data_IF_516762885284
#
_entry.id   IF_516762885284
#
_cell.length_a   1.000
_cell.length_b   1.000
_cell.length_c   1.000
_cell.angle_alpha   90.00
_cell.angle_beta   90.00
_cell.angle_gamma   90.00
#
_symmetry.space_group_name_H-M   'P 1'
#
loop_
_entity.id
_entity.type
_entity.pdbx_description
1 polymer ?
#
# COMPACT_ATOMS: atom_id res chain seq x y z
N UNK A 1 19.27 -66.94 1.05
CA UNK A 1 17.89 -66.29 0.50
C UNK A 1 18.17 -65.02 0.25
N UNK A 2 18.05 -63.96 1.21
CA UNK A 2 17.81 -62.47 1.31
C UNK A 2 18.58 -62.01 0.50
N UNK A 3 20.19 -62.07 0.25
CA UNK A 3 21.41 -61.60 -0.76
C UNK A 3 20.79 -61.44 -2.04
N UNK A 4 20.21 -62.54 -2.65
CA UNK A 4 19.16 -63.02 -3.96
C UNK A 4 18.55 -61.95 -4.20
N UNK A 5 17.52 -61.89 -3.44
CA UNK A 5 16.31 -60.54 -3.49
C UNK A 5 16.51 -59.23 -3.41
N UNK A 6 17.60 -58.96 -2.72
CA UNK A 6 18.02 -57.56 -2.53
C UNK A 6 19.05 -57.29 -3.69
N UNK A 7 19.65 -57.88 -4.63
CA UNK A 7 20.00 -58.56 -5.97
C UNK A 7 19.07 -57.58 -7.39
N UNK A 8 18.02 -59.02 -6.87
CA UNK A 8 16.97 -58.95 -7.96
C UNK A 8 16.33 -57.29 -7.73
N UNK A 9 16.45 -56.47 -6.34
CA UNK A 9 15.58 -55.13 -6.37
C UNK A 9 16.21 -54.26 -6.93
N UNK A 10 17.53 -54.58 -6.62
CA UNK A 10 18.52 -53.23 -7.29
C UNK A 10 18.52 -53.26 -8.70
N UNK A 11 18.31 -54.74 -9.31
CA UNK A 11 18.38 -54.57 -10.45
C UNK A 11 16.91 -54.24 -11.35
N UNK A 12 15.81 -54.43 -10.32
CA UNK A 12 14.74 -53.91 -11.03
C UNK A 12 14.45 -52.77 -10.80
N UNK A 13 15.27 -52.07 -9.71
CA UNK A 13 15.21 -50.38 -9.56
C UNK A 13 16.25 -49.61 -10.35
N UNK A 14 16.99 -50.11 -11.47
CA UNK A 14 17.47 -49.67 -12.45
C UNK A 14 17.28 -49.53 -13.75
N UNK A 15 16.30 -51.18 -14.11
CA UNK A 15 15.60 -51.04 -15.18
C UNK A 15 14.58 -50.25 -15.50
N UNK A 16 14.04 -49.74 -13.72
CA UNK A 16 13.01 -48.09 -13.95
C UNK A 16 13.64 -46.96 -14.04
N UNK A 17 14.46 -46.71 -13.88
CA UNK A 17 15.67 -45.60 -13.45
C UNK A 17 15.75 -45.33 -15.11
N UNK A 18 15.15 -44.04 -15.03
CA UNK A 18 15.37 -42.72 -15.93
C UNK A 18 15.27 -42.89 -17.55
N UNK A 19 13.67 -42.65 -17.80
CA UNK A 19 13.28 -42.13 -18.55
C UNK A 19 13.43 -40.73 -18.62
N UNK A 20 14.42 -40.26 -18.40
CA UNK A 20 15.00 -38.58 -18.86
C UNK A 20 14.28 -38.29 -20.12
N UNK A 21 13.17 -37.85 -19.28
CA UNK A 21 12.59 -36.93 -20.76
C UNK A 21 13.48 -35.98 -20.97
N UNK A 22 14.10 -35.63 -21.92
CA UNK A 22 14.64 -34.65 -22.99
C UNK A 22 13.36 -33.43 -23.05
N UNK A 23 13.04 -32.87 -22.22
CA UNK A 23 12.50 -31.55 -22.86
C UNK A 23 13.42 -30.64 -23.65
N UNK A 24 13.27 -30.58 -24.81
CA UNK A 24 13.52 -29.68 -25.92
C UNK A 24 12.60 -28.39 -25.84
N UNK A 25 12.95 -27.41 -24.90
CA UNK A 25 12.57 -25.81 -25.16
C UNK A 25 12.85 -25.52 -26.24
N UNK A 26 12.18 -25.15 -27.48
CA UNK A 26 11.82 -24.28 -28.46
C UNK A 26 11.57 -22.58 -28.71
N UNK A 27 11.98 -21.85 -28.43
CA UNK A 27 11.90 -20.36 -28.04
C UNK A 27 12.58 -19.27 -28.65
N UNK A 28 11.24 -18.63 -29.06
CA UNK A 28 11.54 -17.13 -30.21
C UNK A 28 11.57 -16.15 -29.72
N UNK A 29 12.89 -15.19 -29.28
CA UNK A 29 12.45 -13.90 -28.89
C UNK A 29 11.58 -12.85 -30.50
N UNK A 30 10.23 -12.90 -29.65
CA UNK A 30 9.62 -12.03 -30.48
C UNK A 30 10.04 -9.99 -29.82
N UNK A 31 10.50 -9.34 -30.91
CA UNK A 31 10.59 -8.14 -30.76
C UNK A 31 9.24 -7.57 -30.95
N UNK A 32 8.79 -6.88 -29.76
CA UNK A 32 7.54 -5.90 -29.64
C UNK A 32 8.23 -4.82 -30.41
N UNK A 33 7.67 -4.24 -31.74
CA UNK A 33 8.34 -2.77 -32.25
C UNK A 33 7.09 -2.99 -33.33
N UNK A 34 6.87 -1.62 -33.78
CA UNK A 34 5.56 -0.98 -34.77
C UNK A 34 5.62 -1.99 -36.14
N UNK A 35 6.51 -3.02 -36.08
CA UNK A 35 6.60 -4.02 -37.53
C UNK A 35 5.04 -5.04 -36.74
N UNK A 36 4.92 -5.13 -35.86
CA UNK A 36 3.64 -5.38 -34.93
C UNK A 36 2.10 -5.07 -35.72
N UNK A 37 2.47 -3.65 -35.85
CA UNK A 37 0.82 -2.67 -36.10
C UNK A 37 0.19 -3.35 -36.91
N UNK A 38 0.81 -3.48 -38.09
CA UNK A 38 0.49 -4.34 -39.45
C UNK A 38 -0.36 -5.22 -39.62
N UNK A 39 0.14 -6.34 -37.98
CA UNK A 39 -0.62 -7.59 -37.92
C UNK A 39 -2.11 -7.56 -37.23
N UNK A 40 -2.49 -6.39 -36.44
CA UNK A 40 -3.61 -6.40 -35.61
C UNK A 40 -4.53 -6.70 -36.47
N UNK A 41 -5.98 -7.72 -35.91
CA UNK A 41 -7.28 -7.66 -36.38
C UNK A 41 -8.09 -6.79 -35.52
N UNK A 42 -8.29 -6.00 -37.06
CA UNK A 42 -9.04 -4.89 -37.44
C UNK A 42 -10.20 -4.59 -36.18
N UNK A 43 -11.09 -5.34 -36.26
CA UNK A 43 -11.84 -5.99 -35.27
C UNK A 43 -12.11 -5.90 -33.87
N UNK A 44 -10.73 -6.45 -33.42
CA UNK A 44 -10.44 -6.16 -32.08
C UNK A 44 -9.57 -4.66 -31.25
N UNK A 45 -8.68 -4.37 -32.59
CA UNK A 45 -8.44 -2.54 -32.71
C UNK A 45 -9.82 -1.99 -32.23
N UNK A 46 -10.77 -1.85 -33.06
CA UNK A 46 -11.78 -1.13 -32.80
C UNK A 46 -12.43 -1.78 -31.34
N UNK A 47 -12.20 -2.53 -30.97
CA UNK A 47 -13.09 -3.01 -29.62
C UNK A 47 -12.31 -2.15 -28.36
N UNK A 48 -10.94 -1.87 -28.39
CA UNK A 48 -10.02 -1.79 -27.74
C UNK A 48 -9.73 -0.52 -28.48
N UNK A 49 -9.85 0.61 -29.34
CA UNK A 49 -9.79 1.97 -29.27
C UNK A 49 -11.73 2.24 -28.69
N UNK A 50 -12.14 1.70 -29.28
CA UNK A 50 -13.35 1.69 -27.86
C UNK A 50 -13.54 2.28 -26.74
N UNK A 51 -12.88 0.94 -26.33
CA UNK A 51 -12.57 0.83 -24.56
C UNK A 51 -11.71 2.01 -24.21
N UNK A 52 -10.96 1.98 -24.76
CA UNK A 52 -9.80 3.27 -24.66
C UNK A 52 -9.94 4.43 -24.87
N UNK A 53 -11.00 4.89 -25.32
CA UNK A 53 -11.43 6.47 -24.95
C UNK A 53 -12.57 6.13 -24.38
N UNK A 54 -13.87 5.69 -24.07
CA UNK A 54 -14.09 5.67 -22.45
C UNK A 54 -13.66 6.06 -21.31
N UNK A 55 -12.23 4.62 -21.11
CA UNK A 55 -11.58 5.14 -19.73
C UNK A 55 -10.63 6.48 -19.86
N UNK A 56 -9.92 6.96 -21.01
CA UNK A 56 -9.11 7.76 -21.26
C UNK A 56 -10.47 9.24 -20.57
N UNK A 57 -11.68 9.23 -21.24
CA UNK A 57 -12.63 10.11 -20.59
C UNK A 57 -12.82 10.15 -19.25
N UNK A 58 -13.54 8.88 -18.68
CA UNK A 58 -13.37 8.85 -17.08
C UNK A 58 -11.98 9.25 -16.57
N UNK A 59 -10.62 8.77 -16.30
CA UNK A 59 -9.43 8.71 -16.18
C UNK A 59 -8.87 10.09 -16.19
N UNK A 60 -9.72 11.05 -17.35
CA UNK A 60 -8.97 12.12 -17.38
C UNK A 60 -9.47 13.04 -16.63
N UNK A 61 -10.43 12.95 -15.63
CA UNK A 61 -11.51 13.81 -14.83
C UNK A 61 -10.37 14.32 -14.56
N UNK A 62 -10.67 15.84 -14.45
CA UNK A 62 -9.94 17.02 -13.02
C UNK A 62 -10.78 16.89 -12.63
N UNK A 63 -10.04 16.85 -11.27
CA UNK A 63 -10.28 16.61 -9.52
C UNK A 63 -10.22 17.45 -8.73
N UNK A 64 -9.20 18.00 -8.61
CA UNK A 64 -8.32 19.23 -8.14
C UNK A 64 -6.94 19.67 -8.82
N UNK A 65 -5.67 20.38 -8.29
CA UNK A 65 -5.20 21.44 -8.40
C UNK A 65 -3.91 20.68 -7.20
N UNK A 66 -2.61 20.29 -7.46
CA UNK A 66 -1.01 20.12 -7.15
C UNK A 66 -0.58 21.41 -6.71
N UNK A 67 -0.19 22.13 -6.02
CA UNK A 67 0.88 23.14 -6.13
C UNK A 67 1.83 22.79 -6.62
N UNK A 68 2.36 21.57 -5.93
CA UNK A 68 4.17 21.46 -6.32
C UNK A 68 4.20 19.54 -6.14
N UNK A 69 4.97 19.44 -6.95
CA UNK A 69 5.18 17.54 -7.47
C UNK A 69 5.42 17.34 -5.52
N UNK A 70 4.76 16.14 -5.64
CA UNK A 70 4.79 15.75 -4.25
C UNK A 70 5.21 14.03 -4.44
N UNK A 71 6.61 13.63 -3.87
CA UNK A 71 6.92 12.71 -4.11
C UNK A 71 6.97 11.50 -2.95
N UNK A 72 7.31 10.64 -3.16
CA UNK A 72 6.94 9.13 -2.02
C UNK A 72 8.34 8.65 -1.73
N UNK A 73 8.43 8.72 -0.61
CA UNK A 73 10.01 7.78 0.04
C UNK A 73 10.15 8.07 1.17
N UNK A 74 10.71 6.97 2.14
CA UNK A 74 10.72 6.66 3.52
C UNK A 74 11.99 7.51 4.02
N UNK A 75 11.94 7.97 5.00
CA UNK A 75 10.71 7.44 6.10
C UNK A 75 9.48 8.29 6.17
N UNK A 76 9.58 9.01 5.36
CA UNK A 76 8.48 10.25 5.48
C UNK A 76 8.73 11.08 4.27
N UNK A 77 7.98 11.55 3.77
CA UNK A 77 7.26 11.89 2.67
C UNK A 77 6.44 13.34 2.07
N UNK A 78 6.46 14.04 1.46
CA UNK A 78 5.15 14.98 1.06
C UNK A 78 3.84 14.37 0.78
N UNK A 79 3.99 13.34 0.05
CA UNK A 79 2.98 12.22 -0.49
C UNK A 79 2.07 11.59 0.19
N UNK A 80 3.24 10.43 0.91
CA UNK A 80 3.22 10.12 2.13
C UNK A 80 2.16 10.94 3.47
N UNK A 81 2.89 11.92 3.30
CA UNK A 81 2.29 12.76 4.54
C UNK A 81 1.30 13.35 4.53
N UNK A 82 0.74 13.73 3.37
CA UNK A 82 -0.65 14.24 2.44
C UNK A 82 -1.80 12.71 2.78
N UNK A 83 -0.89 11.91 2.03
CA UNK A 83 -2.38 10.49 2.16
C UNK A 83 -2.61 10.01 3.27
N UNK A 84 -1.62 9.83 4.71
CA UNK A 84 -2.11 9.43 6.03
C UNK A 84 -2.64 10.82 6.40
N UNK A 85 -2.40 12.01 6.18
CA UNK A 85 -3.23 13.38 6.95
C UNK A 85 -4.71 12.96 6.23
N UNK A 86 -4.67 12.88 5.07
CA UNK A 86 -6.40 12.71 4.14
C UNK A 86 -6.59 11.24 5.27
N UNK A 87 -6.28 10.42 5.26
CA UNK A 87 -6.42 9.03 6.30
C UNK A 87 -7.58 9.34 7.29
N UNK A 88 -6.40 10.20 8.24
CA UNK A 88 -6.84 10.22 9.44
C UNK A 88 -7.62 10.97 9.65
N UNK A 89 -7.36 12.32 8.84
CA UNK A 89 -8.84 13.24 8.95
C UNK A 89 -10.37 13.18 8.73
N UNK A 90 -10.27 12.55 7.59
CA UNK A 90 -11.70 11.89 6.87
C UNK A 90 -11.89 11.38 6.72
N UNK A 91 -11.24 9.94 7.58
CA UNK A 91 -11.80 8.83 7.25
C UNK A 91 -12.94 8.30 8.48
N UNK A 92 -13.20 8.97 9.39
CA UNK A 92 -14.25 8.98 10.40
C UNK A 92 -15.79 9.09 9.52
N UNK A 93 -15.69 9.97 8.49
CA UNK A 93 -16.96 9.67 7.84
C UNK A 93 -17.36 8.93 6.99
N UNK A 94 -16.89 8.13 6.82
CA UNK A 94 -16.64 6.93 6.12
C UNK A 94 -16.70 5.15 6.81
N UNK A 95 -16.69 5.34 7.99
CA UNK A 95 -16.63 4.68 9.17
C UNK A 95 -18.63 3.40 9.18
N UNK A 96 -19.42 4.30 7.93
CA UNK A 96 -20.87 3.91 8.00
C UNK A 96 -21.48 3.22 9.57
N UNK A 97 -21.92 2.15 9.20
CA UNK A 97 -22.73 1.65 11.00
C UNK A 97 -21.95 1.44 12.22
N UNK A 98 -20.31 1.50 11.90
CA UNK A 98 -19.73 0.96 13.16
C UNK A 98 -19.58 2.46 14.23
N UNK A 99 -19.73 3.51 13.30
CA UNK A 99 -20.01 4.97 14.07
C UNK A 99 -19.18 5.41 14.87
N UNK A 100 -17.75 5.08 13.99
CA UNK A 100 -16.42 5.72 14.37
C UNK A 100 -16.26 7.54 14.22
N UNK A 101 -15.97 8.29 15.31
CA UNK A 101 -16.02 9.32 14.76
C UNK A 101 -14.80 9.87 14.85
N UNK A 102 -13.73 9.03 15.05
CA UNK A 102 -12.14 9.66 14.95
C UNK A 102 -10.85 8.81 14.89
N UNK A 103 -9.40 9.27 14.42
CA UNK A 103 -8.22 8.94 14.34
C UNK A 103 -7.27 9.00 15.17
N UNK A 104 -6.90 8.47 16.02
CA UNK A 104 -5.83 9.01 16.84
C UNK A 104 -5.06 8.51 15.91
N UNK A 105 -4.39 7.65 14.96
CA UNK A 105 -3.28 7.27 14.10
C UNK A 105 -3.50 6.77 12.44
N UNK A 106 -3.40 7.26 12.12
CA UNK A 106 -3.95 6.45 10.73
C UNK A 106 -2.19 5.96 10.02
N UNK A 107 -2.33 4.75 9.04
CA UNK A 107 -1.06 3.77 8.83
C UNK A 107 -1.02 3.70 7.66
N UNK A 108 -0.19 3.96 6.51
CA UNK A 108 -0.17 2.85 5.40
C UNK A 108 1.25 3.01 4.70
N UNK A 109 1.31 1.67 4.12
CA UNK A 109 2.78 1.49 3.20
C UNK A 109 3.21 2.21 2.26
N UNK A 110 4.46 2.18 2.52
CA UNK A 110 5.25 2.86 1.11
C UNK A 110 5.13 2.06 -0.39
N UNK A 111 5.53 0.76 0.33
CA UNK A 111 4.89 -0.18 -1.38
C UNK A 111 3.70 -0.10 -2.04
N UNK A 112 2.69 0.23 -0.65
CA UNK A 112 1.03 0.45 -1.60
C UNK A 112 0.69 1.88 -2.31
N UNK A 113 2.18 2.80 -2.13
CA UNK A 113 2.63 4.15 -3.01
C UNK A 113 3.35 3.67 -4.25
N UNK A 114 2.64 3.61 -5.42
CA UNK A 114 2.92 3.66 -6.53
C UNK A 114 3.56 4.30 -7.81
N UNK A 115 2.70 5.73 -7.33
CA UNK A 115 3.67 7.20 -8.33
C UNK A 115 3.74 8.04 -7.20
N UNK A 116 4.26 9.20 -7.90
CA UNK A 116 4.13 10.82 -7.14
C UNK A 116 2.62 11.71 -7.77
N UNK A 117 2.64 12.71 -6.90
CA UNK A 117 1.49 13.60 -7.56
C UNK A 117 2.57 14.44 -8.21
N UNK A 118 2.46 14.99 -9.64
CA UNK A 118 3.14 16.00 -10.25
C UNK A 118 2.11 16.88 -9.87
N UNK A 119 2.88 18.55 -9.79
CA UNK A 119 2.45 19.81 -9.86
C UNK A 119 0.84 19.77 -11.35
N UNK A 120 0.18 20.74 -10.87
CA UNK A 120 -1.17 20.71 -11.84
C UNK A 120 -2.26 20.60 -11.87
N UNK A 121 -2.50 20.02 -12.58
CA UNK A 121 -4.30 19.59 -12.36
C UNK A 121 -3.89 18.10 -12.24
N UNK A 122 -5.27 17.63 -11.46
CA UNK A 122 -4.80 16.21 -10.60
C UNK A 122 -6.36 15.55 -11.59
N UNK A 123 -6.03 14.47 -11.99
CA UNK A 123 -7.07 13.86 -12.55
C UNK A 123 -7.55 12.45 -11.44
N UNK A 124 -8.28 11.99 -11.60
CA UNK A 124 -8.83 11.04 -11.65
C UNK A 124 -7.75 9.58 -12.05
N UNK A 125 -7.55 9.52 -12.92
CA UNK A 125 -6.14 8.51 -13.43
C UNK A 125 -4.44 8.89 -12.73
N UNK A 126 -4.84 9.80 -12.17
CA UNK A 126 -3.39 10.15 -11.17
C UNK A 126 -3.47 9.36 -9.81
N UNK A 127 -4.82 9.38 -9.67
CA UNK A 127 -5.19 8.78 -8.68
C UNK A 127 -5.17 7.04 -8.36
N UNK A 128 -5.32 6.86 -9.42
CA UNK A 128 -5.27 5.61 -10.33
C UNK A 128 -3.81 4.78 -9.83
N UNK A 129 -2.93 5.78 -10.57
CA UNK A 129 -1.74 5.77 -10.90
C UNK A 129 -0.68 5.39 -9.20
N UNK A 130 -1.30 6.23 -8.58
CA UNK A 130 -0.46 6.89 -6.31
C UNK A 130 -1.43 5.25 -6.19
N UNK A 131 -2.72 4.82 -6.37
CA UNK A 131 -3.37 4.29 -5.51
C UNK A 131 -4.36 3.22 -6.46
N UNK A 132 -3.17 2.16 -7.16
CA UNK A 132 -3.96 1.14 -8.41
C UNK A 132 -5.39 -0.20 -7.39
N UNK A 133 -4.65 -0.40 -6.29
CA UNK A 133 -5.25 -1.45 -5.47
C UNK A 133 -6.50 -1.25 -4.94
N UNK A 134 -7.40 -2.07 -5.05
CA UNK A 134 -8.81 -1.94 -4.11
C UNK A 134 -8.91 -2.07 -2.65
N UNK A 135 -8.07 -1.89 -1.99
CA UNK A 135 -7.60 -1.86 -0.05
C UNK A 135 -8.80 -1.26 0.20
N UNK A 136 -9.22 -1.87 1.37
CA UNK A 136 -10.62 -0.79 1.84
C UNK A 136 -10.02 -0.73 2.82
N UNK A 137 -10.86 0.75 3.44
CA UNK A 137 -10.30 1.50 4.65
C UNK A 137 -10.34 0.61 6.08
N UNK A 138 -9.65 0.19 6.63
CA UNK A 138 -10.11 -0.44 7.61
C UNK A 138 -9.65 0.13 9.38
N UNK A 139 -10.42 0.21 10.20
CA UNK A 139 -10.50 0.72 11.31
C UNK A 139 -10.35 -0.09 12.60
N UNK A 140 -9.54 -0.24 13.41
CA UNK A 140 -8.88 -0.90 14.38
C UNK A 140 -8.71 -0.14 15.59
N UNK A 141 -9.24 -1.21 16.61
CA UNK A 141 -9.23 -0.40 18.12
C UNK A 141 -8.07 -1.43 18.54
N UNK A 142 -6.88 -0.74 19.19
CA UNK A 142 -5.33 -1.50 19.06
C UNK A 142 -4.74 -0.44 20.50
N UNK A 143 -4.67 -1.35 21.79
CA UNK A 143 -4.35 -0.95 22.80
C UNK A 143 -2.29 -0.48 22.40
N UNK A 144 -2.12 0.29 23.19
CA UNK A 144 -1.05 1.35 23.26
C UNK A 144 0.07 0.71 23.58
N UNK A 145 0.34 -0.85 23.94
CA UNK A 145 1.08 -1.45 24.37
C UNK A 145 1.40 -2.69 23.05
N UNK A 146 0.26 -2.54 22.13
CA UNK A 146 0.07 -3.14 20.87
C UNK A 146 0.66 -2.43 19.92
N UNK A 147 0.24 -1.47 19.68
CA UNK A 147 0.39 -0.07 18.67
C UNK A 147 2.15 0.19 18.51
N UNK A 148 2.24 -0.11 20.36
CA UNK A 148 4.24 0.63 20.63
C UNK A 148 4.92 -1.20 19.74
N UNK A 149 4.32 -1.90 19.64
CA UNK A 149 5.00 -2.88 19.09
C UNK A 149 4.96 -3.03 17.59
N UNK A 150 4.13 -2.27 17.14
CA UNK A 150 3.90 -2.01 15.71
C UNK A 150 4.65 -0.46 14.73
N UNK A 151 5.05 0.11 15.80
CA UNK A 151 6.01 1.26 15.71
C UNK A 151 7.03 1.28 15.81
N UNK A 152 7.49 -0.11 16.43
CA UNK A 152 9.35 -0.40 16.66
C UNK A 152 9.49 -0.92 15.72
N UNK A 153 8.58 -1.94 15.09
CA UNK A 153 8.87 -2.71 14.27
C UNK A 153 9.19 -1.55 12.37
N UNK A 154 8.44 -1.08 12.45
CA UNK A 154 8.95 0.17 11.16
C UNK A 154 10.12 0.47 10.82
N UNK A 155 10.61 0.12 12.42
CA UNK A 155 12.71 0.93 11.60
C UNK A 155 13.12 -0.58 11.69
N UNK A 156 12.77 -1.22 11.85
CA UNK A 156 13.27 -2.83 11.32
C UNK A 156 12.92 -3.21 10.22
N UNK A 157 12.14 -3.29 9.55
CA UNK A 157 11.55 -3.15 8.46
C UNK A 157 12.12 -2.01 7.28
N UNK A 158 13.21 -1.00 7.82
CA UNK A 158 13.21 -0.19 7.00
C UNK A 158 12.75 0.80 6.35
N UNK A 159 11.87 0.94 7.81
CA UNK A 159 10.64 1.88 7.29
C UNK A 159 10.07 1.63 6.52
N UNK A 160 9.52 0.78 5.98
CA UNK A 160 8.46 0.54 5.57
C UNK A 160 7.10 0.88 5.36
N UNK A 161 6.56 2.09 6.59
CA UNK A 161 5.30 2.20 6.70
C UNK A 161 5.02 4.39 7.44
N UNK A 162 4.24 5.05 6.41
CA UNK A 162 4.13 6.02 6.78
C UNK A 162 2.86 5.94 7.73
N UNK A 163 2.74 7.36 8.35
CA UNK A 163 1.80 7.39 9.43
C UNK A 163 1.71 8.92 9.71
N UNK A 164 0.16 9.48 9.84
CA UNK A 164 -0.90 10.37 10.68
C UNK A 164 -0.65 10.33 11.69
N UNK A 165 -0.94 11.32 12.69
CA UNK A 165 -1.33 11.28 13.93
C UNK A 165 -0.27 11.25 14.79
N UNK A 166 0.90 10.49 14.65
CA UNK A 166 2.00 9.70 15.58
C UNK A 166 3.34 11.15 15.19
N UNK A 167 3.96 11.03 16.32
CA UNK A 167 5.47 11.56 15.91
C UNK A 167 6.38 10.43 16.98
N UNK A 168 7.16 9.95 16.39
CA UNK A 168 8.61 9.28 16.64
C UNK A 168 9.99 9.63 16.88
N UNK A 169 10.42 9.80 17.78
CA UNK A 169 12.02 10.32 18.02
C UNK A 169 13.12 9.17 17.53
N UNK A 170 13.57 8.62 16.71
CA UNK A 170 14.67 7.52 16.82
C UNK A 170 16.42 8.58 17.74
N UNK A 171 16.97 7.38 18.30
CA UNK A 171 17.75 7.53 18.93
C UNK A 171 19.29 6.25 18.71
N UNK A 172 19.90 6.59 18.31
CA UNK A 172 20.86 5.25 18.20
C UNK A 172 20.11 3.92 17.41
N UNK A 173 19.41 4.54 16.22
CA UNK A 173 18.31 3.28 16.07
C UNK A 173 17.11 2.77 16.22
N UNK A 174 16.97 3.40 17.78
CA UNK A 174 15.97 2.57 18.61
C UNK A 174 15.05 3.95 19.09
N UNK A 175 13.75 3.71 18.80
CA UNK A 175 12.33 4.81 18.90
C UNK A 175 12.63 5.06 20.56
N UNK A 176 12.90 6.08 21.12
CA UNK A 176 13.09 6.83 21.93
C UNK A 176 11.60 7.41 22.74
N UNK A 177 10.97 8.18 21.89
CA UNK A 177 9.84 8.84 21.91
C UNK A 177 9.03 8.68 21.23
N UNK A 178 7.74 8.20 21.72
CA UNK A 178 6.37 8.29 20.38
C UNK A 178 5.39 8.93 21.20
N UNK A 179 5.01 9.45 20.34
CA UNK A 179 3.67 10.65 20.99
C UNK A 179 2.73 10.27 19.45
N UNK A 180 1.14 10.28 20.60
CA UNK A 180 0.28 9.79 19.34
C UNK A 180 -1.08 11.27 19.71
N UNK A 181 -1.43 12.16 18.82
CA UNK A 181 -1.90 13.18 18.88
C UNK A 181 -1.17 14.47 19.52
N UNK A 182 -0.27 14.33 19.80
CA UNK A 182 0.86 15.05 20.73
C UNK A 182 1.26 14.67 21.92
N UNK A 183 0.38 13.64 22.28
CA UNK A 183 0.69 13.47 23.99
C UNK A 183 1.32 11.70 23.67
N UNK A 184 2.12 11.51 25.08
CA UNK A 184 3.16 10.33 25.29
C UNK A 184 2.22 9.53 25.15
N UNK A 185 2.75 8.35 24.15
CA UNK A 185 1.85 6.80 24.06
C UNK A 185 1.51 5.98 25.41
N UNK A 186 0.14 5.93 25.26
CA UNK A 186 0.11 5.46 27.18
C UNK A 186 -0.19 3.77 26.79
N UNK A 187 0.42 2.94 27.42
CA UNK A 187 0.57 1.43 26.82
C UNK A 187 -0.93 0.71 27.06
N UNK A 188 -1.64 1.45 27.99
CA UNK A 188 -3.24 0.84 28.54
C UNK A 188 -4.11 1.70 27.79
N UNK A 189 -4.02 2.51 27.24
CA UNK A 189 -5.08 3.61 27.00
C UNK A 189 -5.43 2.32 25.27
N UNK A 190 -6.72 2.28 25.02
CA UNK A 190 -6.92 1.41 23.71
C UNK A 190 -7.03 3.35 22.57
N UNK A 191 -6.21 3.01 21.41
CA UNK A 191 -6.27 3.91 19.95
C UNK A 191 -7.40 3.58 19.36
N UNK A 192 -7.44 4.31 18.34
CA UNK A 192 -8.31 4.39 17.10
C UNK A 192 -7.14 4.50 15.84
N UNK A 193 -6.86 3.45 15.27
CA UNK A 193 -5.83 3.55 14.40
C UNK A 193 -6.86 3.07 13.02
N UNK A 194 -6.36 4.00 11.84
CA UNK A 194 -7.06 3.42 10.54
C UNK A 194 -5.90 3.27 9.38
N UNK A 195 -6.21 2.43 8.94
CA UNK A 195 -5.24 1.67 7.61
C UNK A 195 -6.55 1.09 6.50
N UNK A 196 -5.64 0.30 5.60
CA UNK A 196 -5.76 -0.72 4.82
C UNK A 196 -6.19 -1.74 5.26
N UNK A 197 -7.10 -2.83 4.84
CA UNK A 197 -7.13 -4.25 4.89
C UNK A 197 -5.75 -4.88 4.35
N UNK A 198 -5.40 -4.81 3.27
CA UNK A 198 -3.93 -5.23 3.13
C UNK A 198 -3.16 -5.66 4.29
N UNK A 199 -2.51 -4.15 5.28
CA UNK A 199 -2.24 -3.97 6.18
C UNK A 199 -2.83 -4.66 7.58
N UNK A 200 -4.12 -4.64 7.97
CA UNK A 200 -4.58 -5.23 8.85
C UNK A 200 -4.64 -6.54 8.81
N UNK A 201 -4.45 -7.06 7.89
CA UNK A 201 -4.05 -8.60 7.36
C UNK A 201 -2.70 -9.07 7.69
N UNK A 202 -2.10 -8.00 7.88
CA UNK A 202 -0.53 -8.61 8.01
C UNK A 202 0.26 -8.09 6.35
N UNK A 203 -0.02 -7.80 5.53
CA UNK A 203 0.75 -7.34 4.28
C UNK A 203 1.74 -6.55 4.89
N UNK A 204 3.23 -6.30 4.67
CA UNK A 204 4.44 -5.94 4.35
C UNK A 204 4.59 -6.10 6.34
N UNK A 205 4.51 -7.38 6.88
CA UNK A 205 4.52 -7.30 8.48
C UNK A 205 4.37 -6.00 8.97
N UNK A 206 3.64 -4.80 8.56
CA UNK A 206 3.58 -4.13 9.61
C UNK A 206 2.93 -3.94 10.76
N UNK A 207 1.53 -4.71 10.28
CA UNK A 207 0.48 -5.27 11.53
C UNK A 207 0.42 -6.74 12.28
N UNK A 208 1.58 -7.57 11.85
CA UNK A 208 1.59 -8.77 11.93
C UNK A 208 1.90 -9.32 12.84
N UNK A 209 1.02 -10.04 13.58
CA UNK A 209 1.21 -10.32 14.99
C UNK A 209 0.76 -9.57 16.00
N UNK A 210 0.28 -8.27 15.63
CA UNK A 210 -0.51 -7.77 16.59
C UNK A 210 -2.00 -8.15 16.86
N UNK A 211 -2.06 -7.97 18.16
CA UNK A 211 -3.67 -7.89 18.39
C UNK A 211 -4.64 -6.85 18.59
N UNK A 212 -5.90 -6.93 18.44
CA UNK A 212 -6.82 -5.89 18.09
C UNK A 212 -7.55 -6.32 19.00
N UNK A 213 -8.23 -5.06 19.92
CA UNK A 213 -9.27 -5.21 20.59
C UNK A 213 -10.56 -5.51 19.67
N UNK A 214 -10.56 -4.62 18.01
CA UNK A 214 -11.67 -5.01 17.56
C UNK A 214 -11.49 -4.47 16.23
N UNK A 215 -11.98 -4.85 15.13
CA UNK A 215 -12.03 -4.53 13.73
C UNK A 215 -13.09 -4.31 12.82
N UNK A 216 -13.47 -3.00 11.85
CA UNK A 216 -14.32 -2.74 11.52
C UNK A 216 -13.28 -2.52 9.98
N UNK A 217 -14.41 -2.67 8.84
CA UNK A 217 -14.14 -2.68 7.11
C UNK A 217 -15.21 -2.18 6.89
N UNK A 218 -14.69 -0.96 6.03
CA UNK A 218 -15.30 0.07 5.18
C UNK A 218 -16.09 -0.48 4.04
N UNK A 219 -17.01 -0.08 3.26
CA UNK A 219 -17.36 -0.64 2.35
C UNK A 219 -16.53 0.00 1.13
N UNK A 220 -15.65 1.40 1.23
CA UNK A 220 -15.16 2.66 0.40
C UNK A 220 -13.44 1.93 0.54
N UNK A 221 -13.00 1.75 -0.89
CA UNK A 221 -11.55 1.61 -1.37
C UNK A 221 -11.12 2.96 -0.88
N UNK A 222 -9.57 2.60 -0.46
CA UNK A 222 -8.92 4.04 -0.27
C UNK A 222 -8.61 4.68 -1.69
N UNK A 223 -8.72 3.94 -2.71
CA UNK A 223 -8.79 4.85 -3.93
C UNK A 223 -9.84 5.41 -4.30
N UNK A 224 -11.44 5.51 -4.15
CA UNK A 224 -12.40 6.03 -3.62
C UNK A 224 -12.41 6.85 -3.24
N UNK A 225 -12.19 6.73 -1.54
CA UNK A 225 -12.09 8.05 -0.64
C UNK A 225 -11.15 8.99 -1.17
N UNK A 226 -9.52 8.72 -2.08
CA UNK A 226 -8.84 9.75 -2.22
C UNK A 226 -9.27 10.38 -3.04
N UNK A 227 -10.42 10.11 -4.18
CA UNK A 227 -10.45 11.00 -5.14
C UNK A 227 -12.04 12.03 -4.71
N UNK A 228 -12.72 10.71 -3.68
CA UNK A 228 -13.88 12.17 -3.24
C UNK A 228 -13.18 13.06 -2.47
N UNK A 229 -11.80 12.52 -1.52
CA UNK A 229 -11.65 13.94 -0.30
C UNK A 229 -10.95 14.93 -1.39
N UNK A 230 -10.09 14.26 -2.48
CA UNK A 230 -9.88 15.58 -3.11
C UNK A 230 -10.79 16.84 -3.94
N UNK A 231 -11.65 15.70 -4.65
CA UNK A 231 -12.85 16.78 -5.06
C UNK A 231 -14.13 17.83 -3.59
N UNK A 232 -13.71 17.23 -2.66
CA UNK A 232 -14.27 18.08 -1.20
C UNK A 232 -13.04 19.36 -1.68
N UNK A 233 -12.25 18.76 -1.15
CA UNK A 233 -10.81 20.27 -0.91
C UNK A 233 -10.90 21.15 -1.82
N UNK A 234 -11.17 20.62 -2.97
CA UNK A 234 -11.10 21.11 -4.37
C UNK A 234 -12.61 22.35 -4.42
N UNK A 235 -13.86 21.60 -3.97
CA UNK A 235 -15.01 22.29 -3.66
C UNK A 235 -14.95 23.54 -2.89
N UNK A 236 -14.10 23.27 -1.80
CA UNK A 236 -13.80 24.37 -1.01
C UNK A 236 -13.12 25.37 -1.00
N UNK A 237 -12.63 25.18 -2.38
CA UNK A 237 -11.49 26.46 -2.83
C UNK A 237 -10.14 26.14 -2.88
N UNK A 238 -9.76 25.17 -2.39
CA UNK A 238 -8.23 24.86 -1.68
C UNK A 238 -7.88 23.86 -3.02
N UNK A 239 -6.59 24.29 -2.83
CA UNK A 239 -5.55 23.34 -3.89
C UNK A 239 -4.93 22.27 -3.11
N UNK A 240 -4.31 21.13 -3.80
CA UNK A 240 -3.70 20.18 -2.44
C UNK A 240 -2.30 20.45 -2.80
N UNK A 241 -1.91 20.35 -1.23
CA UNK A 241 -0.44 20.88 -0.74
C UNK A 241 0.11 20.49 0.29
N UNK A 242 1.57 19.46 0.24
CA UNK A 242 1.91 19.14 1.53
C UNK A 242 2.90 19.23 2.10
N UNK A 243 3.84 19.11 2.67
CA UNK A 243 5.29 19.42 3.08
C UNK A 243 6.05 17.99 3.77
N UNK A 244 7.28 18.51 4.33
CA UNK A 244 7.60 16.99 5.31
C UNK A 244 7.73 18.17 6.45
N UNK A 245 7.15 17.34 7.75
CA UNK A 245 7.04 17.84 8.79
C UNK A 245 8.00 16.60 10.39
N UNK A 246 8.06 17.00 11.41
CA UNK A 246 8.90 16.20 12.26
C UNK A 246 8.05 14.78 13.29
N UNK A 247 6.97 14.56 11.90
CA UNK A 247 7.09 13.04 12.22
C UNK A 247 7.73 11.88 12.57
N UNK A 248 8.55 11.99 12.06
CA UNK A 248 10.18 11.30 12.14
C UNK A 248 11.17 12.01 12.33
N UNK A 249 11.19 11.49 13.83
CA UNK A 249 12.88 12.74 14.25
C UNK A 249 13.77 11.83 14.31
N UNK A 250 15.16 11.46 13.08
CA UNK A 250 16.32 10.52 13.31
C UNK A 250 17.41 11.16 13.79
N UNK A 251 18.07 11.52 15.16
CA UNK A 251 18.90 12.00 15.77
C UNK A 251 19.97 10.82 15.69
N UNK A 252 21.16 11.47 14.83
CA UNK A 252 22.15 10.36 14.60
C UNK A 252 23.12 10.21 16.07
N UNK A 253 23.41 9.21 16.72
CA UNK A 253 24.66 8.92 17.40
C UNK A 253 25.61 10.09 17.30
N UNK A 254 25.70 10.84 18.67
CA UNK A 254 26.70 11.34 19.51
C UNK A 254 28.44 10.76 19.39
#
# INVERSE_FOLDING_TARGET
MYKVFLSIYLILGIAFGGYAQNFQYHYQILKVDSTLDAKVNPKLQKYLNAQHDKLSRELGEVIGFCETTLNSYDPASPLSNLLTDILCQQSPAYAGEAAIDHCDIAILNFGGIRSQLSAGDITIGDIYAISPFENLITYIEIKGAELRKALIRFREHGFNAAFSGAQITYISGLPSQIKIQGEPLKLDKTYMLVTINFIAEGGDDILKDIHYESTWLSNTTFRDFLIEEIKNITKSGNSITSQLDDRVIINPTR
#
